data_IF_142652789627
#
_entry.id   IF_142652789627
#
_cell.length_a   1.000
_cell.length_b   1.000
_cell.length_c   1.000
_cell.angle_alpha   90.00
_cell.angle_beta   90.00
_cell.angle_gamma   90.00
#
_symmetry.space_group_name_H-M   'P 1'
#
loop_
_entity.id
_entity.type
_entity.pdbx_description
1 polymer ?
#
# COMPACT_ATOMS: atom_id res chain seq x y z
N UNK A 1 -40.54 2.93 -16.58
CA UNK A 1 -40.82 3.25 -15.32
C UNK A 1 -41.61 2.14 -14.68
N UNK A 2 -40.40 1.06 -13.63
CA UNK A 2 -40.92 0.08 -12.95
C UNK A 2 -42.21 0.15 -11.73
N UNK A 3 -42.91 -1.16 -11.87
CA UNK A 3 -44.40 -1.51 -11.07
C UNK A 3 -43.82 -1.20 -9.93
N UNK A 4 -44.38 -0.07 -8.89
CA UNK A 4 -43.81 -0.52 -7.48
C UNK A 4 -44.82 -1.99 -6.98
N UNK A 5 -43.77 -2.13 -6.02
CA UNK A 5 -44.26 -3.43 -5.41
C UNK A 5 -45.63 -2.94 -4.14
N UNK A 6 -46.58 -4.06 -4.25
CA UNK A 6 -47.74 -3.89 -3.47
C UNK A 6 -48.16 -3.51 -2.10
N UNK A 7 -46.86 -3.60 -1.59
CA UNK A 7 -46.52 -2.83 -0.18
C UNK A 7 -46.18 -1.06 0.14
N UNK A 8 -45.57 -0.75 -0.72
CA UNK A 8 -45.13 0.57 -0.82
C UNK A 8 -46.57 0.96 -1.51
N UNK A 9 -47.13 0.42 -2.20
CA UNK A 9 -48.71 1.45 -2.61
C UNK A 9 -49.71 1.31 -2.05
N UNK A 10 -49.56 0.37 -0.85
CA UNK A 10 -50.61 -0.12 0.24
C UNK A 10 -50.15 1.09 1.03
N UNK A 11 -49.05 2.04 1.11
CA UNK A 11 -48.52 2.74 2.48
C UNK A 11 -48.57 4.29 2.01
N UNK A 12 -48.63 4.37 0.64
CA UNK A 12 -48.79 5.36 0.13
C UNK A 12 -50.38 5.93 0.11
N UNK A 13 -51.13 4.83 -0.06
CA UNK A 13 -52.36 5.28 0.26
C UNK A 13 -53.44 5.46 1.46
N UNK A 14 -52.32 4.78 2.49
CA UNK A 14 -52.50 4.69 4.36
C UNK A 14 -51.84 6.58 4.12
N UNK A 15 -51.19 6.63 4.12
CA UNK A 15 -50.35 8.03 4.28
C UNK A 15 -51.20 9.12 3.48
N UNK A 16 -52.08 8.86 2.34
CA UNK A 16 -52.47 10.05 1.90
C UNK A 16 -53.89 10.13 3.02
N UNK A 17 -54.77 8.85 3.56
CA UNK A 17 -55.73 8.89 3.96
C UNK A 17 -55.91 9.78 5.43
N UNK A 18 -54.61 9.23 5.96
CA UNK A 18 -54.21 9.78 7.47
C UNK A 18 -53.84 11.29 7.17
N UNK A 19 -53.51 11.95 6.53
CA UNK A 19 -53.67 13.29 5.68
C UNK A 19 -54.75 13.92 5.13
N UNK A 20 -55.82 13.40 4.75
CA UNK A 20 -56.88 13.77 4.58
C UNK A 20 -57.90 13.92 5.54
N UNK A 21 -58.31 13.24 6.84
CA UNK A 21 -58.64 13.32 8.33
C UNK A 21 -57.49 13.83 8.90
N UNK A 22 -56.74 14.78 8.90
CA UNK A 22 -55.98 15.70 9.67
C UNK A 22 -56.43 17.07 8.91
N UNK A 23 -57.00 17.35 7.92
CA UNK A 23 -56.96 18.44 7.47
C UNK A 23 -57.83 18.73 6.10
N UNK A 24 -58.99 18.56 7.05
CA UNK A 24 -60.85 18.51 6.41
C UNK A 24 -60.93 19.93 4.82
N UNK A 25 -59.98 20.20 4.46
CA UNK A 25 -60.06 21.21 3.39
C UNK A 25 -58.96 21.47 2.47
N UNK A 26 -58.24 20.06 2.06
CA UNK A 26 -57.55 20.53 1.29
C UNK A 26 -58.08 19.53 -0.40
N UNK A 27 -58.62 20.10 -0.88
CA UNK A 27 -58.81 20.10 -2.28
C UNK A 27 -57.62 20.37 -3.49
N UNK A 28 -56.74 20.67 -3.03
CA UNK A 28 -55.12 20.47 -3.25
C UNK A 28 -54.78 18.99 -3.51
N UNK A 29 -54.98 17.96 -2.37
CA UNK A 29 -54.06 16.95 -2.33
C UNK A 29 -54.43 16.22 -4.01
N UNK A 30 -55.48 16.03 -4.52
CA UNK A 30 -55.32 15.22 -5.98
C UNK A 30 -54.02 16.08 -6.58
N UNK A 31 -53.82 17.13 -6.66
CA UNK A 31 -52.80 17.74 -7.51
C UNK A 31 -51.44 17.51 -7.02
N UNK A 32 -50.87 16.33 -5.60
CA UNK A 32 -49.89 15.86 -5.45
C UNK A 32 -49.70 14.62 -5.47
N UNK A 33 -48.67 14.58 -6.69
CA UNK A 33 -48.36 12.98 -7.30
C UNK A 33 -47.54 12.62 -6.14
N UNK A 34 -47.79 11.81 -5.66
CA UNK A 34 -47.10 11.02 -4.24
C UNK A 34 -46.57 9.54 -4.59
N UNK A 35 -46.18 9.51 -6.23
CA UNK A 35 -45.72 8.64 -6.81
C UNK A 35 -44.31 9.07 -6.67
N UNK A 36 -43.68 9.81 -6.34
CA UNK A 36 -42.13 10.39 -6.94
C UNK A 36 -41.28 10.34 -5.60
N UNK A 37 -41.66 9.48 -4.61
CA UNK A 37 -41.20 9.36 -3.45
C UNK A 37 -40.12 8.58 -3.35
N UNK A 38 -38.75 8.69 -4.08
CA UNK A 38 -37.28 8.45 -3.47
C UNK A 38 -36.03 9.14 -3.33
N UNK A 39 -35.81 9.52 -2.35
CA UNK A 39 -34.39 9.50 -1.55
C UNK A 39 -33.76 10.93 -1.79
N UNK A 40 -33.37 11.85 -2.46
CA UNK A 40 -33.15 12.86 -3.15
C UNK A 40 -33.55 14.40 -3.21
N UNK A 41 -33.99 15.20 -2.00
CA UNK A 41 -34.01 16.43 -1.61
C UNK A 41 -33.55 17.69 -2.46
N UNK A 42 -32.14 17.13 -2.42
CA UNK A 42 -30.97 18.41 -3.44
C UNK A 42 -31.13 18.73 -4.67
N UNK A 43 -31.95 17.81 -5.21
CA UNK A 43 -32.10 17.39 -6.85
C UNK A 43 -33.29 18.04 -6.89
N UNK A 44 -34.36 18.40 -6.34
CA UNK A 44 -35.86 18.44 -6.73
C UNK A 44 -36.12 20.10 -6.53
N UNK A 45 -35.31 20.85 -5.38
CA UNK A 45 -35.98 22.10 -5.35
C UNK A 45 -35.72 22.58 -6.82
N UNK A 46 -35.07 22.29 -7.24
CA UNK A 46 -34.55 22.74 -8.98
C UNK A 46 -35.63 22.36 -9.88
N UNK A 47 -35.96 20.94 -10.16
CA UNK A 47 -36.53 20.72 -10.89
C UNK A 47 -37.75 21.03 -11.12
N UNK A 48 -38.35 21.18 -10.18
CA UNK A 48 -40.09 21.93 -9.72
C UNK A 48 -39.67 23.43 -10.74
N UNK A 49 -38.86 24.21 -10.83
CA UNK A 49 -39.19 25.88 -10.55
C UNK A 49 -38.90 25.84 -12.78
N UNK A 50 -38.63 24.83 -13.13
CA UNK A 50 -38.51 24.87 -14.42
C UNK A 50 -39.94 24.60 -15.25
N UNK A 51 -41.02 23.32 -14.79
CA UNK A 51 -42.48 23.25 -15.33
C UNK A 51 -43.27 23.78 -14.85
N UNK A 52 -43.90 24.69 -15.10
CA UNK A 52 -45.65 25.15 -14.95
C UNK A 52 -45.47 24.92 -13.68
N UNK A 53 -45.36 25.94 -12.44
CA UNK A 53 -46.36 26.10 -11.40
C UNK A 53 -46.74 27.34 -10.45
N UNK A 54 -47.98 27.20 -10.34
CA UNK A 54 -49.20 27.92 -9.98
C UNK A 54 -48.39 28.40 -8.47
N UNK A 55 -48.83 29.18 -8.12
CA UNK A 55 -48.52 30.29 -6.71
C UNK A 55 -48.76 29.33 -5.52
N UNK A 56 -48.89 28.18 -5.26
CA UNK A 56 -48.91 27.33 -4.13
C UNK A 56 -48.40 25.80 -4.24
N UNK A 57 -47.11 26.08 -4.17
CA UNK A 57 -46.65 24.97 -2.90
C UNK A 57 -44.92 24.30 -3.26
N UNK A 58 -44.73 24.14 -2.23
CA UNK A 58 -43.35 23.51 -1.81
C UNK A 58 -43.34 22.62 0.05
N UNK A 59 -42.39 21.58 -0.11
CA UNK A 59 -42.27 21.17 0.85
C UNK A 59 -40.90 20.74 1.11
N UNK A 60 -40.52 21.26 2.27
CA UNK A 60 -38.80 20.66 2.95
C UNK A 60 -38.83 20.07 4.13
N UNK A 61 -38.19 19.28 4.20
CA UNK A 61 -38.09 17.99 5.51
C UNK A 61 -36.96 18.40 6.38
N UNK A 62 -37.74 19.06 7.57
CA UNK A 62 -37.11 18.81 9.07
C UNK A 62 -36.60 17.76 9.67
N UNK A 63 -35.79 17.14 10.53
CA UNK A 63 -35.73 16.06 11.86
C UNK A 63 -35.69 17.08 13.02
N UNK A 64 -37.33 17.34 13.45
CA UNK A 64 -37.08 18.08 14.99
C UNK A 64 -36.72 16.94 16.30
N UNK A 65 -36.94 17.39 16.97
CA UNK A 65 -36.26 16.55 18.86
C UNK A 65 -37.20 15.06 18.70
N UNK A 66 -38.52 15.41 18.37
CA UNK A 66 -39.91 14.17 18.54
C UNK A 66 -39.61 12.77 17.49
N UNK A 67 -39.10 11.76 17.90
CA UNK A 67 -39.02 10.64 17.22
C UNK A 67 -40.44 10.46 17.35
N UNK A 68 -41.17 10.62 15.31
CA UNK A 68 -42.13 9.79 15.49
C UNK A 68 -43.29 10.92 14.37
N UNK A 69 -43.19 12.52 14.60
CA UNK A 69 -44.05 12.99 13.99
C UNK A 69 -43.59 13.73 12.78
N UNK A 70 -43.79 13.94 11.17
CA UNK A 70 -43.20 14.51 10.14
C UNK A 70 -44.28 15.03 9.98
N UNK A 71 -43.52 16.53 9.45
CA UNK A 71 -44.72 17.72 9.18
C UNK A 71 -44.26 18.29 8.16
N UNK A 72 -44.91 18.78 7.29
CA UNK A 72 -44.91 19.56 5.95
C UNK A 72 -44.89 21.02 5.98
N UNK A 73 -43.89 21.48 5.62
CA UNK A 73 -43.86 23.20 5.90
C UNK A 73 -44.59 23.83 4.35
N UNK A 74 -45.36 24.62 4.03
CA UNK A 74 -45.27 24.91 2.94
C UNK A 74 -44.93 26.58 3.00
N UNK A 75 -43.93 26.65 1.81
CA UNK A 75 -43.54 28.05 1.59
C UNK A 75 -44.17 28.73 0.44
N UNK A 76 -43.93 29.98 0.78
CA UNK A 76 -44.20 30.87 -0.51
C UNK A 76 -42.99 30.85 -1.73
N UNK A 77 -43.13 31.19 -2.80
CA UNK A 77 -41.91 31.21 -4.22
C UNK A 77 -40.84 32.00 -3.56
N UNK A 78 -41.00 33.11 -3.01
CA UNK A 78 -39.67 33.93 -2.31
C UNK A 78 -39.54 33.28 -1.31
N UNK A 79 -40.04 32.63 0.10
CA UNK A 79 -39.24 32.16 1.12
C UNK A 79 -38.64 30.82 0.10
N UNK A 80 -38.64 30.04 -1.38
CA UNK A 80 -38.25 29.06 -1.48
C UNK A 80 -36.87 29.42 -1.97
N UNK A 81 -37.02 30.91 -2.82
CA UNK A 81 -36.06 31.29 -3.61
C UNK A 81 -34.77 32.03 -2.53
N UNK A 82 -35.40 31.91 -1.45
CA UNK A 82 -34.02 32.54 -0.27
C UNK A 82 -33.61 31.45 0.50
N UNK A 83 -34.41 30.08 0.33
CA UNK A 83 -33.98 29.15 0.82
C UNK A 83 -32.88 28.43 0.14
N UNK A 84 -33.48 28.72 -1.29
CA UNK A 84 -32.47 28.17 -2.35
C UNK A 84 -30.82 28.76 -2.44
N UNK A 85 -30.89 30.26 -2.37
CA UNK A 85 -29.65 30.85 -2.16
C UNK A 85 -29.32 30.67 -1.39
N UNK A 86 -29.30 30.55 -0.14
CA UNK A 86 -28.75 30.18 1.06
C UNK A 86 -28.16 28.61 0.88
N UNK A 87 -29.10 27.44 0.54
CA UNK A 87 -28.34 26.21 -0.11
C UNK A 87 -26.92 25.93 -1.28
N UNK A 88 -27.34 27.12 -1.88
CA UNK A 88 -26.02 27.85 -2.75
C UNK A 88 -24.90 28.22 -1.98
N UNK A 89 -25.23 29.12 -1.10
CA UNK A 89 -23.87 29.86 -0.55
C UNK A 89 -22.91 28.76 0.52
N UNK A 90 -24.15 28.10 1.52
CA UNK A 90 -23.91 26.79 2.08
C UNK A 90 -23.01 26.03 0.91
N UNK A 91 -23.24 25.67 0.00
CA UNK A 91 -22.62 24.32 -0.91
C UNK A 91 -21.66 25.35 -1.35
N UNK A 92 -20.97 26.54 -1.76
CA UNK A 92 -20.25 27.47 -2.29
C UNK A 92 -18.77 27.57 -0.86
N UNK A 93 -19.57 27.84 0.21
CA UNK A 93 -18.20 27.41 1.15
C UNK A 93 -18.10 26.47 1.40
N UNK A 94 -19.04 25.56 1.40
CA UNK A 94 -17.91 24.14 1.86
C UNK A 94 -16.89 23.49 0.84
N UNK A 95 -17.29 23.92 -0.58
CA UNK A 95 -16.26 23.46 -1.56
C UNK A 95 -15.11 24.27 -1.44
N UNK A 96 -15.28 25.88 -1.06
CA UNK A 96 -14.14 26.61 -0.71
C UNK A 96 -13.23 25.78 0.81
N UNK A 97 -14.04 25.58 1.70
CA UNK A 97 -13.33 24.47 2.99
C UNK A 97 -13.07 23.66 2.36
N UNK A 98 -13.46 22.70 1.43
CA UNK A 98 -12.86 21.24 1.10
C UNK A 98 -11.24 21.79 0.24
N UNK A 99 -11.49 22.59 -0.81
CA UNK A 99 -10.11 22.96 -1.10
C UNK A 99 -8.95 23.74 -0.40
N UNK A 100 -9.51 24.18 0.43
CA UNK A 100 -8.51 24.49 2.01
C UNK A 100 -7.49 23.30 2.65
N UNK A 101 -8.73 22.15 2.86
CA UNK A 101 -8.03 20.58 3.48
C UNK A 101 -6.97 20.04 2.74
N UNK A 102 -6.30 19.82 3.60
CA UNK A 102 -5.08 19.11 2.71
C UNK A 102 -6.06 17.57 2.34
N UNK A 103 -5.78 17.24 1.18
CA UNK A 103 -5.78 16.00 0.46
C UNK A 103 -5.24 14.81 1.22
N UNK A 104 -6.42 14.57 1.88
CA UNK A 104 -5.61 12.81 2.90
C UNK A 104 -5.10 11.62 1.76
N UNK A 105 -3.91 11.71 2.21
CA UNK A 105 -3.29 9.83 1.74
C UNK A 105 -4.44 8.84 2.02
N UNK A 106 -4.67 7.94 0.83
CA UNK A 106 -5.06 6.68 0.97
C UNK A 106 -4.76 5.50 2.02
N UNK A 107 -4.85 5.18 2.69
CA UNK A 107 -4.76 3.86 3.61
C UNK A 107 -3.94 2.88 3.22
N UNK A 108 -3.16 2.37 4.07
CA UNK A 108 -2.23 1.53 3.11
C UNK A 108 -3.27 0.09 3.27
N UNK A 109 -2.65 -0.62 2.21
CA UNK A 109 -3.56 -2.12 2.55
C UNK A 109 -2.77 -3.23 3.31
N UNK A 110 -3.48 -4.44 3.83
CA UNK A 110 -2.93 -4.77 4.80
C UNK A 110 -1.50 -5.24 4.66
N UNK A 111 -1.34 -5.77 3.50
CA UNK A 111 -0.15 -6.66 3.05
C UNK A 111 0.95 -5.31 3.15
N UNK A 112 1.08 -3.78 3.00
CA UNK A 112 1.77 -2.71 3.03
C UNK A 112 1.80 -2.58 4.09
N UNK A 113 1.37 -2.75 5.11
CA UNK A 113 1.03 -2.23 6.31
C UNK A 113 2.16 -3.62 7.12
N UNK A 114 1.78 -4.59 7.24
CA UNK A 114 2.34 -5.54 7.85
C UNK A 114 4.03 -5.81 7.03
N UNK A 115 3.94 -5.61 5.64
CA UNK A 115 5.84 -5.60 5.18
C UNK A 115 6.34 -4.48 5.67
N UNK A 116 5.73 -3.23 5.78
CA UNK A 116 6.02 -2.34 6.32
C UNK A 116 6.38 -2.56 8.13
N UNK A 117 5.60 -3.42 8.80
CA UNK A 117 5.88 -3.24 9.84
C UNK A 117 7.14 -4.26 10.01
N UNK A 118 7.83 -5.15 9.22
CA UNK A 118 8.81 -5.85 9.02
C UNK A 118 10.22 -5.62 8.65
N UNK A 119 10.02 -4.68 7.58
CA UNK A 119 10.81 -3.70 6.94
C UNK A 119 11.82 -2.98 8.20
N UNK A 120 10.53 -2.46 9.45
CA UNK A 120 11.45 -1.35 10.47
C UNK A 120 12.10 -2.32 11.32
N UNK A 121 11.25 -3.77 11.49
CA UNK A 121 12.08 -4.75 12.43
C UNK A 121 13.10 -5.32 11.89
N UNK A 122 13.17 -4.78 10.54
CA UNK A 122 14.63 -5.57 10.20
C UNK A 122 15.99 -4.47 10.20
N UNK A 123 15.52 -2.94 10.20
CA UNK A 123 16.07 -1.99 10.30
C UNK A 123 16.75 -1.54 11.44
N UNK A 124 17.11 -2.95 12.67
CA UNK A 124 17.16 -2.87 13.86
C UNK A 124 19.12 -1.87 13.92
N UNK A 125 19.35 -2.05 15.00
CA UNK A 125 20.52 -1.56 15.25
C UNK A 125 21.69 -2.83 14.82
N UNK A 126 21.73 -3.96 14.83
CA UNK A 126 21.95 -5.39 14.43
C UNK A 126 22.10 -5.58 13.31
N UNK A 127 21.64 -4.85 12.69
CA UNK A 127 21.20 -5.10 11.08
C UNK A 127 22.63 -5.14 10.29
N UNK A 128 22.77 -6.24 9.28
CA UNK A 128 23.86 -6.66 8.42
C UNK A 128 23.18 -7.09 7.13
N UNK A 129 23.41 -6.65 6.62
CA UNK A 129 23.06 -7.36 4.48
C UNK A 129 24.15 -7.96 4.32
N UNK A 130 23.58 -9.28 3.30
CA UNK A 130 24.95 -9.83 2.90
C UNK A 130 24.38 -9.68 1.48
N UNK A 131 25.13 -10.46 0.55
CA UNK A 131 25.25 -10.90 -0.45
C UNK A 131 26.61 -11.31 -1.28
N UNK A 132 26.21 -12.35 -1.72
CA UNK A 132 27.25 -13.38 -2.34
C UNK A 132 27.27 -13.58 -3.88
N UNK A 133 28.44 -13.72 -4.31
CA UNK A 133 28.55 -14.40 -6.06
C UNK A 133 28.96 -15.38 -5.68
N UNK A 134 28.69 -16.74 -6.60
CA UNK A 134 29.27 -18.08 -6.74
C UNK A 134 29.62 -18.24 -8.16
N UNK A 135 30.30 -19.38 -8.19
CA UNK A 135 30.35 -20.32 -9.52
C UNK A 135 29.62 -20.83 -10.26
N UNK A 136 28.72 -21.04 -9.35
CA UNK A 136 27.04 -21.23 -9.77
C UNK A 136 26.08 -21.42 -8.80
N UNK A 137 25.10 -22.42 -9.69
CA UNK A 137 24.28 -22.68 -8.27
C UNK A 137 23.69 -23.89 -7.36
N UNK A 138 24.70 -24.88 -8.04
CA UNK A 138 24.40 -25.90 -7.27
C UNK A 138 25.14 -26.24 -6.02
N UNK A 139 24.92 -26.69 -5.29
CA UNK A 139 25.37 -26.88 -3.43
C UNK A 139 26.83 -27.39 -3.51
N UNK A 140 27.36 -27.74 -4.66
CA UNK A 140 29.07 -27.91 -4.84
C UNK A 140 29.59 -26.80 -5.40
N UNK A 141 28.94 -25.41 -5.80
CA UNK A 141 29.33 -24.55 -5.98
C UNK A 141 30.28 -23.67 -5.23
N UNK A 142 31.11 -23.03 -5.48
CA UNK A 142 31.96 -22.03 -4.37
C UNK A 142 31.51 -20.53 -4.48
N UNK A 143 31.94 -20.17 -3.46
CA UNK A 143 31.33 -18.71 -3.09
C UNK A 143 33.00 -17.67 -3.54
N UNK A 144 32.89 -16.96 -4.50
CA UNK A 144 34.00 -16.11 -4.79
C UNK A 144 33.74 -14.96 -4.76
N UNK A 145 32.93 -14.26 -4.25
CA UNK A 145 32.58 -12.85 -3.29
C UNK A 145 31.96 -12.91 -2.26
N UNK A 146 32.05 -12.02 -1.29
CA UNK A 146 30.92 -12.37 -0.29
C UNK A 146 30.71 -10.27 0.15
N UNK A 147 29.64 -9.74 0.15
CA UNK A 147 30.12 -8.01 0.81
C UNK A 147 28.56 -8.07 2.29
N UNK A 148 29.32 -7.73 2.74
CA UNK A 148 28.47 -7.38 3.85
C UNK A 148 28.36 -5.92 3.94
N UNK A 149 27.43 -5.10 4.61
CA UNK A 149 27.19 -3.90 5.47
C UNK A 149 26.28 -3.50 5.88
N UNK A 150 26.36 -2.54 6.85
CA UNK A 150 25.71 -2.09 8.21
C UNK A 150 24.36 -1.59 7.93
N UNK A 151 23.61 -1.03 8.68
CA UNK A 151 22.80 -0.35 8.27
C UNK A 151 22.46 0.92 7.89
N UNK A 152 24.00 1.64 8.25
CA UNK A 152 23.77 2.88 7.17
C UNK A 152 24.60 2.48 6.50
N UNK A 153 24.43 1.39 5.67
CA UNK A 153 25.65 1.31 4.48
C UNK A 153 26.64 1.24 4.25
N UNK A 154 27.57 1.28 5.19
CA UNK A 154 29.04 1.18 5.76
C UNK A 154 29.21 0.35 5.18
N UNK A 155 30.76 -0.30 4.45
CA UNK A 155 31.40 -1.56 4.34
C UNK A 155 31.40 -1.85 5.62
N UNK A 156 30.93 -3.33 5.43
CA UNK A 156 32.30 -4.04 7.03
C UNK A 156 33.12 -4.89 6.11
N UNK A 157 32.53 -5.99 4.72
CA UNK A 157 33.28 -6.75 4.24
C UNK A 157 33.20 -6.25 2.64
N UNK A 158 33.92 -6.39 1.86
CA UNK A 158 33.90 -6.31 0.37
C UNK A 158 35.08 -7.47 -0.02
N UNK A 159 35.04 -8.05 -0.47
CA UNK A 159 36.18 -9.31 -0.95
C UNK A 159 36.00 -10.40 -1.57
N UNK A 160 36.83 -10.67 -2.78
CA UNK A 160 36.59 -12.14 -3.56
C UNK A 160 37.17 -12.72 -2.68
N UNK A 161 36.94 -14.14 -2.84
CA UNK A 161 36.98 -15.42 -2.32
C UNK A 161 37.74 -16.34 -3.71
N UNK A 162 38.88 -17.20 -3.12
CA UNK A 162 39.48 -17.86 -4.08
C UNK A 162 38.90 -19.40 -4.03
N UNK A 163 38.26 -19.91 -4.76
CA UNK A 163 37.74 -21.25 -4.99
C UNK A 163 38.82 -21.97 -5.13
N UNK A 164 38.33 -23.38 -5.58
CA UNK A 164 39.54 -24.33 -5.39
C UNK A 164 38.65 -24.94 -7.03
N UNK A 165 38.18 -24.44 -7.38
CA UNK A 165 37.70 -24.68 -8.98
C UNK A 165 37.76 -23.85 -9.81
N UNK A 166 38.03 -23.85 -11.11
CA UNK A 166 37.92 -22.30 -12.15
C UNK A 166 36.28 -22.07 -11.95
N UNK A 167 36.51 -20.54 -12.61
CA UNK A 167 34.97 -20.32 -12.19
C UNK A 167 34.07 -19.98 -13.97
N UNK A 168 33.39 -20.73 -13.89
CA UNK A 168 32.44 -20.75 -15.39
C UNK A 168 32.15 -19.46 -16.09
N UNK A 169 32.13 -19.64 -17.58
CA UNK A 169 32.05 -18.63 -18.14
C UNK A 169 30.85 -17.84 -17.72
N UNK A 170 29.70 -18.51 -17.85
CA UNK A 170 28.17 -18.23 -17.86
C UNK A 170 28.03 -17.34 -16.23
N UNK A 171 28.76 -17.92 -15.02
CA UNK A 171 29.00 -17.15 -14.03
C UNK A 171 29.91 -16.15 -13.86
N UNK A 172 30.75 -15.90 -14.53
CA UNK A 172 31.50 -14.91 -15.01
C UNK A 172 30.76 -13.63 -15.95
N UNK A 173 30.08 -14.14 -16.89
CA UNK A 173 29.13 -13.16 -17.64
C UNK A 173 28.22 -12.85 -17.14
N UNK A 174 27.79 -13.15 -15.56
CA UNK A 174 27.12 -12.77 -14.60
C UNK A 174 27.78 -11.33 -13.63
N UNK A 175 28.55 -11.77 -12.98
CA UNK A 175 29.49 -11.29 -11.82
C UNK A 175 30.92 -10.11 -12.20
N UNK A 176 31.29 -10.93 -13.29
CA UNK A 176 32.39 -10.28 -14.27
C UNK A 176 33.52 -10.58 -13.19
N UNK A 177 33.57 -11.68 -12.35
CA UNK A 177 34.82 -12.03 -11.33
C UNK A 177 35.26 -13.16 -12.34
N UNK A 178 36.95 -12.93 -12.75
CA UNK A 178 37.20 -14.26 -13.70
C UNK A 178 38.50 -14.96 -12.55
N UNK A 179 39.13 -15.86 -13.04
CA UNK A 179 39.95 -16.48 -11.87
C UNK A 179 41.29 -15.88 -11.58
N UNK A 180 41.60 -14.72 -12.58
CA UNK A 180 42.85 -14.19 -12.69
C UNK A 180 42.49 -12.75 -11.45
N UNK A 181 41.29 -12.76 -11.12
CA UNK A 181 40.50 -11.49 -10.03
C UNK A 181 40.75 -12.29 -8.57
N UNK A 182 40.36 -13.13 -8.63
CA UNK A 182 40.72 -14.02 -7.77
C UNK A 182 42.30 -14.64 -7.08
N UNK A 183 42.97 -14.86 -8.00
CA UNK A 183 44.02 -15.78 -7.90
C UNK A 183 44.94 -15.49 -6.61
N UNK A 184 45.04 -14.35 -5.86
CA UNK A 184 45.42 -13.97 -4.70
C UNK A 184 44.75 -13.69 -3.56
N UNK A 185 43.11 -13.79 -4.05
CA UNK A 185 42.17 -13.54 -2.98
C UNK A 185 42.23 -14.71 -1.52
N UNK A 186 41.98 -14.14 -0.43
CA UNK A 186 41.79 -15.40 0.45
C UNK A 186 40.91 -16.33 0.50
N UNK A 187 41.29 -17.71 0.82
CA UNK A 187 40.42 -18.59 1.00
C UNK A 187 38.77 -18.67 1.69
N UNK A 188 37.65 -19.31 1.59
CA UNK A 188 36.82 -19.31 2.51
C UNK A 188 36.84 -19.28 4.16
N UNK A 189 37.51 -20.35 4.49
CA UNK A 189 38.42 -20.56 5.83
C UNK A 189 39.27 -19.29 6.37
N UNK A 190 39.79 -18.47 5.86
CA UNK A 190 40.60 -17.41 6.02
C UNK A 190 40.30 -16.10 6.30
N UNK A 191 38.88 -16.03 5.63
CA UNK A 191 37.87 -14.89 5.74
C UNK A 191 36.87 -14.98 6.97
N UNK A 192 36.67 -16.27 7.30
CA UNK A 192 35.78 -17.22 8.01
C UNK A 192 35.20 -16.05 9.20
N UNK A 193 36.61 -15.75 10.18
CA UNK A 193 36.43 -15.14 11.23
C UNK A 193 35.98 -13.64 11.00
N UNK A 194 36.47 -13.12 10.28
CA UNK A 194 35.98 -11.99 9.79
C UNK A 194 34.50 -11.79 9.60
N UNK A 195 33.79 -12.80 8.73
CA UNK A 195 32.81 -12.62 8.79
C UNK A 195 31.51 -13.07 9.72
N UNK A 196 32.11 -13.76 10.66
CA UNK A 196 31.58 -14.19 12.23
C UNK A 196 31.64 -12.95 13.34
N UNK A 197 32.20 -12.37 12.56
CA UNK A 197 33.17 -11.33 13.74
C UNK A 197 31.46 -10.11 13.18
N UNK A 198 31.32 -10.27 12.19
CA UNK A 198 30.34 -9.08 11.39
C UNK A 198 28.92 -9.85 11.71
N UNK A 199 28.18 -11.47 11.73
CA UNK A 199 26.76 -11.40 11.38
C UNK A 199 26.84 -12.59 12.72
N UNK A 200 27.59 -12.71 13.88
CA UNK A 200 26.98 -13.00 15.10
C UNK A 200 26.40 -12.59 15.76
N UNK A 201 24.91 -13.21 16.59
CA UNK A 201 24.02 -12.42 17.13
C UNK A 201 23.54 -11.63 16.40
N UNK A 202 23.24 -10.88 15.13
CA UNK A 202 22.85 -9.94 14.41
C UNK A 202 21.61 -10.30 13.53
N UNK A 203 20.78 -10.07 12.98
CA UNK A 203 19.64 -9.68 12.24
C UNK A 203 20.57 -9.61 10.58
N UNK A 204 20.75 -10.45 10.34
CA UNK A 204 21.14 -10.85 8.72
C UNK A 204 19.79 -10.97 7.72
N UNK A 205 20.27 -9.64 6.81
CA UNK A 205 19.27 -9.51 5.29
C UNK A 205 19.93 -10.02 4.19
N UNK A 206 19.68 -10.69 3.96
CA UNK A 206 20.26 -10.62 1.73
C UNK A 206 18.78 -10.93 0.73
N UNK A 207 18.94 -10.15 -0.12
CA UNK A 207 18.05 -10.16 -0.93
C UNK A 207 16.84 -11.68 -1.05
N UNK A 208 17.78 -12.63 -1.56
CA UNK A 208 17.28 -13.66 -1.68
C UNK A 208 17.97 -14.58 -0.45
N UNK A 209 17.66 -14.59 0.76
CA UNK A 209 18.26 -15.34 1.64
C UNK A 209 18.16 -16.53 1.73
N UNK A 210 17.44 -17.70 1.07
CA UNK A 210 17.32 -18.88 0.62
C UNK A 210 18.89 -19.21 0.05
N UNK A 211 19.31 -18.33 -1.35
CA UNK A 211 20.04 -18.91 -1.64
C UNK A 211 21.52 -18.48 -0.74
N UNK A 212 21.62 -16.99 -0.43
CA UNK A 212 23.22 -16.69 0.75
C UNK A 212 23.39 -17.24 1.49
N UNK A 213 22.09 -17.82 2.19
CA UNK A 213 22.40 -18.28 3.98
C UNK A 213 22.59 -19.99 3.27
N UNK A 214 22.31 -20.44 2.82
CA UNK A 214 22.19 -21.96 2.11
C UNK A 214 23.42 -21.96 1.49
N UNK A 215 24.25 -21.36 1.18
CA UNK A 215 25.48 -21.53 0.35
C UNK A 215 26.47 -21.18 1.45
N UNK A 216 26.21 -20.24 2.34
CA UNK A 216 26.91 -19.83 3.40
C UNK A 216 27.20 -20.93 4.32
N UNK A 217 26.00 -21.18 4.96
CA UNK A 217 25.95 -22.25 5.62
C UNK A 217 26.60 -24.25 5.21
N UNK A 218 26.55 -24.00 3.70
CA UNK A 218 26.94 -25.61 3.19
C UNK A 218 28.99 -25.33 2.96
N UNK A 219 28.99 -24.13 3.10
CA UNK A 219 30.90 -23.58 3.08
C UNK A 219 31.60 -23.83 4.41
N UNK A 220 30.64 -23.20 5.66
CA UNK A 220 30.92 -23.94 6.98
C UNK A 220 30.88 -25.27 7.35
N UNK A 221 30.37 -25.99 6.75
CA UNK A 221 29.75 -27.46 7.15
C UNK A 221 31.40 -27.97 6.06
N UNK A 222 30.97 -27.85 4.81
CA UNK A 222 32.66 -27.87 3.99
C UNK A 222 33.40 -28.10 4.91
N UNK A 223 34.22 -26.84 4.99
CA UNK A 223 35.75 -26.66 5.59
C UNK A 223 35.59 -26.52 7.07
N UNK A 224 34.40 -27.38 8.12
CA UNK A 224 34.48 -28.31 9.30
C UNK A 224 34.60 -26.83 10.45
N UNK A 225 34.06 -25.62 9.56
CA UNK A 225 33.91 -24.39 10.56
C UNK A 225 32.93 -24.49 11.58
N UNK A 226 32.96 -23.98 12.92
CA UNK A 226 31.77 -23.84 13.87
C UNK A 226 31.07 -22.68 13.31
N UNK A 227 30.21 -23.79 13.16
CA UNK A 227 28.53 -22.74 13.12
C UNK A 227 28.30 -21.60 14.40
N UNK A 228 27.21 -20.77 13.34
CA UNK A 228 27.25 -19.11 14.62
C UNK A 228 25.77 -18.86 14.44
N UNK A 229 25.20 -18.25 15.37
CA UNK A 229 23.72 -17.44 15.49
C UNK A 229 23.64 -16.45 14.76
N UNK A 230 22.44 -16.54 14.38
CA UNK A 230 21.98 -15.44 13.55
C UNK A 230 20.41 -15.60 13.07
N UNK A 231 19.98 -14.21 13.07
CA UNK A 231 18.39 -14.00 12.56
C UNK A 231 18.48 -13.90 11.00
N UNK A 232 18.05 -15.00 9.90
CA UNK A 232 18.00 -14.78 8.78
C UNK A 232 16.60 -14.39 8.56
N UNK A 233 16.70 -12.88 7.46
CA UNK A 233 15.51 -12.45 6.47
C UNK A 233 15.74 -12.01 5.25
N UNK A 234 14.28 -12.26 4.55
CA UNK A 234 14.52 -12.09 3.05
C UNK A 234 13.55 -10.54 2.89
N UNK A 235 14.58 -9.84 1.92
CA UNK A 235 13.85 -9.09 1.58
C UNK A 235 13.48 -9.08 0.05
N UNK A 236 13.04 -10.16 -0.56
CA UNK A 236 12.63 -10.84 -1.66
C UNK A 236 11.50 -11.11 -1.17
N UNK A 237 11.24 -11.72 -0.56
CA UNK A 237 9.68 -12.09 0.10
C UNK A 237 8.68 -10.66 0.92
N UNK A 238 9.66 -10.27 1.50
CA UNK A 238 9.46 -8.60 1.89
C UNK A 238 8.04 -7.35 1.54
N UNK A 239 9.58 -7.70 -0.20
CA UNK A 239 8.72 -7.02 -1.18
C UNK A 239 7.73 -7.63 -2.34
N UNK A 240 7.55 -8.60 -2.19
CA UNK A 240 6.52 -9.69 -2.77
C UNK A 240 5.44 -9.45 -1.97
N UNK A 241 5.86 -9.80 -0.88
CA UNK A 241 4.72 -9.10 0.13
C UNK A 241 3.80 -7.99 0.36
N UNK A 242 4.70 -6.74 0.16
CA UNK A 242 4.47 -5.46 -0.25
C UNK A 242 3.66 -5.15 -1.25
N UNK A 243 3.96 -6.01 -2.48
CA UNK A 243 2.79 -5.74 -3.61
C UNK A 243 1.92 -6.73 -3.94
N UNK A 244 1.81 -7.47 -3.22
CA UNK A 244 0.48 -8.73 -2.95
C UNK A 244 1.07 -9.54 -4.20
N UNK A 245 2.02 -9.78 -4.56
CA UNK A 245 2.30 -10.82 -5.83
C UNK A 245 2.57 -12.18 -5.37
N UNK A 246 1.96 -12.70 -6.13
CA UNK A 246 2.29 -14.43 -6.32
C UNK A 246 3.01 -15.35 -6.08
N UNK A 247 4.00 -14.18 -6.85
CA UNK A 247 5.49 -15.07 -7.06
C UNK A 247 6.62 -13.88 -6.71
N UNK A 248 7.82 -14.77 -6.09
CA UNK A 248 8.94 -13.74 -5.90
C UNK A 248 9.43 -13.22 -6.70
N UNK A 249 9.58 -11.56 -6.94
CA UNK A 249 10.42 -10.37 -8.07
C UNK A 249 11.90 -10.01 -7.88
N UNK A 250 12.78 -10.04 -9.02
CA UNK A 250 14.08 -9.55 -9.15
C UNK A 250 14.16 -8.72 -8.38
N UNK A 251 15.32 -8.23 -7.80
CA UNK A 251 16.10 -6.77 -7.19
C UNK A 251 15.83 -6.10 -8.45
N UNK A 252 16.02 -6.29 -9.26
CA UNK A 252 15.89 -5.18 -10.28
C UNK A 252 14.16 -4.95 -10.42
N UNK A 253 13.45 -5.41 -10.28
CA UNK A 253 12.09 -4.83 -10.50
C UNK A 253 11.63 -4.12 -8.79
N UNK A 254 12.03 -4.94 -8.26
CA UNK A 254 12.08 -4.29 -6.55
C UNK A 254 12.55 -2.99 -6.46
N UNK A 255 13.70 -2.82 -6.96
CA UNK A 255 14.41 -1.12 -7.34
C UNK A 255 13.96 -0.15 -8.32
N UNK A 256 13.06 -0.73 -9.29
CA UNK A 256 12.31 -0.13 -10.05
C UNK A 256 11.04 0.21 -9.63
N UNK A 257 10.51 -0.47 -8.93
CA UNK A 257 9.05 0.02 -8.03
C UNK A 257 9.45 1.37 -7.48
N UNK A 258 9.88 1.47 -7.10
CA UNK A 258 10.30 2.48 -6.11
C UNK A 258 11.16 3.76 -6.90
N UNK A 259 11.53 3.94 -7.43
CA UNK A 259 12.77 4.71 -8.20
C UNK A 259 13.81 4.96 -7.49
N UNK A 260 14.09 3.63 -7.18
CA UNK A 260 15.98 3.80 -7.03
C UNK A 260 16.66 3.52 -7.71
N UNK A 261 17.67 4.64 -7.23
CA UNK A 261 19.02 4.89 -7.98
C UNK A 261 19.89 4.34 -7.48
N UNK A 262 20.58 2.96 -7.97
CA UNK A 262 21.50 2.53 -7.83
C UNK A 262 22.95 2.29 -8.96
N UNK A 263 23.93 2.23 -8.72
CA UNK A 263 24.82 2.11 -10.06
C UNK A 263 24.37 0.73 -10.54
N UNK A 264 24.56 0.52 -11.79
CA UNK A 264 24.21 -0.99 -12.60
C UNK A 264 25.48 -1.81 -12.86
N UNK A 265 25.98 -2.16 -11.46
CA UNK A 265 26.93 -3.08 -10.98
C UNK A 265 26.39 -4.56 -10.67
N UNK A 266 26.98 -5.62 -11.08
CA UNK A 266 26.75 -6.77 -10.62
C UNK A 266 27.27 -7.88 -9.40
N UNK A 267 28.77 -6.26 -9.24
CA UNK A 267 29.17 -6.67 -7.95
C UNK A 267 28.49 -6.98 -6.25
N UNK A 268 28.60 -7.68 -5.66
CA UNK A 268 27.66 -7.88 -4.33
C UNK A 268 27.28 -7.15 -3.57
N UNK A 269 28.74 -5.92 -3.19
CA UNK A 269 28.23 -4.69 -3.33
C UNK A 269 27.15 -3.89 -3.11
N UNK A 270 26.86 -3.75 -4.59
CA UNK A 270 25.77 -2.89 -5.06
C UNK A 270 24.81 -3.38 -4.85
N UNK A 271 24.56 -4.87 -4.88
CA UNK A 271 23.18 -5.70 -4.43
C UNK A 271 22.80 -5.52 -3.17
N UNK A 272 23.80 -5.51 -1.96
CA UNK A 272 23.75 -4.99 -0.41
C UNK A 272 23.12 -3.86 -0.07
N UNK A 273 24.33 -2.52 -1.21
CA UNK A 273 22.85 -0.93 -1.38
C UNK A 273 21.95 -1.19 -1.91
N UNK A 274 21.57 -1.46 -2.59
CA UNK A 274 19.97 -2.13 -3.51
C UNK A 274 19.51 -2.57 -2.30
N UNK A 275 19.49 -3.99 -1.78
CA UNK A 275 18.67 -4.77 -0.93
C UNK A 275 18.65 -3.51 0.71
N UNK A 276 19.24 -2.68 0.92
CA UNK A 276 18.79 -2.08 1.83
C UNK A 276 18.28 -0.72 1.82
N UNK A 277 18.53 0.07 0.53
CA UNK A 277 17.73 1.01 -0.07
C UNK A 277 16.30 0.66 -0.23
N UNK A 278 16.31 -0.76 -0.70
CA UNK A 278 14.47 -1.56 -0.78
C UNK A 278 14.18 -1.22 0.77
N UNK A 279 14.69 -2.27 1.30
CA UNK A 279 13.96 -2.07 3.15
C UNK A 279 13.53 -1.11 3.27
N UNK A 280 14.63 0.50 3.25
CA UNK A 280 14.71 1.96 3.50
C UNK A 280 13.31 2.17 2.98
N UNK A 281 12.92 1.71 1.50
CA UNK A 281 12.05 2.08 1.16
C UNK A 281 10.59 1.70 1.46
N UNK A 282 10.44 0.60 1.31
CA UNK A 282 9.51 0.29 2.20
C UNK A 282 9.33 0.43 3.59
N UNK A 283 10.19 1.09 4.27
CA UNK A 283 9.86 1.40 5.59
C UNK A 283 9.46 2.64 6.23
N UNK A 284 9.40 3.14 4.93
CA UNK A 284 9.17 4.62 5.00
C UNK A 284 8.59 5.13 4.08
N UNK A 285 7.69 4.09 3.38
CA UNK A 285 6.24 4.16 1.89
C UNK A 285 5.20 4.85 2.87
N UNK A 286 4.80 5.63 1.94
CA UNK A 286 3.05 6.48 2.13
C UNK A 286 2.69 6.64 0.61
N UNK A 287 1.48 6.02 0.91
CA UNK A 287 0.45 6.08 -0.21
C UNK A 287 0.65 7.70 -0.96
N UNK A 288 -0.14 8.14 -1.96
CA UNK A 288 -0.34 9.33 -2.90
C UNK A 288 -1.74 10.17 -1.93
N UNK A 289 -1.58 11.09 -2.62
CA UNK A 289 -2.42 12.26 -1.52
C UNK A 289 -3.76 12.64 -2.30
#
# INVERSE_FOLDING_TARGET
>A
MYPKSKAVQKRLEQDKQDYLERYNDATFINDIDFSIYEKNIDKWALKLLKEQTTPKTFGAWGRGINKGARWVEIFTKEQALTMQKSINERKAERTRIAATKPKRRKPLSSYQRSAKQKALNMLDESLCVLDISTTGLSSDDEIVEISLIDKFGNCLIDTLIKPSKSIPADATAIHGITDNDVMNAPTFSEIYPEIIRFMNNRVCVAYNASFDFTFLSTHIKHHNLKDFSRSQQCAMLLFSEFIDAEYWQKLTTAIHHFDIQVEKNHRSYFHCKATLALIKAIANFRNEV
#
